data_IF_805525191733
#
_entry.id   IF_805525191733
#
_cell.length_a   1.000
_cell.length_b   1.000
_cell.length_c   1.000
_cell.angle_alpha   90.00
_cell.angle_beta   90.00
_cell.angle_gamma   90.00
#
_symmetry.space_group_name_H-M   'P 1'
#
loop_
_entity.id
_entity.type
_entity.pdbx_description
1 polymer ?
#
# COMPACT_ATOMS: atom_id res chain seq x y z
N UNK A 1 32.64 50.74 38.12
CA UNK A 1 33.52 49.85 36.39
C UNK A 1 33.99 48.50 36.82
N UNK A 2 32.31 47.66 36.75
CA UNK A 2 32.67 46.03 36.64
C UNK A 2 31.79 46.13 35.43
N UNK A 3 33.09 45.80 34.33
CA UNK A 3 32.86 45.13 33.07
C UNK A 3 32.06 43.33 32.75
N UNK A 4 30.82 43.23 32.45
CA UNK A 4 30.31 42.08 32.01
C UNK A 4 30.71 41.59 30.32
N UNK A 5 31.58 40.59 30.70
CA UNK A 5 32.23 39.92 29.57
C UNK A 5 30.70 39.25 29.17
N UNK A 6 29.86 39.90 27.78
CA UNK A 6 29.22 39.02 27.60
C UNK A 6 30.14 37.72 26.17
N UNK A 7 30.60 36.55 26.90
CA UNK A 7 30.73 35.65 25.54
C UNK A 7 29.75 34.12 26.09
N UNK A 8 28.67 34.29 25.93
CA UNK A 8 28.19 32.76 26.24
C UNK A 8 27.50 32.61 24.63
N UNK A 9 28.62 32.16 23.79
CA UNK A 9 28.31 31.17 22.61
C UNK A 9 27.12 29.89 22.37
N UNK A 10 25.85 30.68 22.49
CA UNK A 10 24.63 29.84 22.75
C UNK A 10 24.82 28.65 21.27
N UNK A 11 25.27 27.48 21.20
CA UNK A 11 25.21 26.49 20.33
C UNK A 11 23.96 26.50 19.37
N UNK A 12 23.49 27.45 18.96
CA UNK A 12 22.31 27.61 18.04
C UNK A 12 22.56 26.65 16.54
N UNK A 13 22.43 25.28 16.88
CA UNK A 13 22.29 24.65 15.94
C UNK A 13 21.04 23.46 16.54
N UNK A 14 20.27 24.77 16.00
CA UNK A 14 18.83 24.03 15.78
C UNK A 14 17.97 24.81 14.50
N UNK A 15 19.19 23.44 13.48
CA UNK A 15 18.45 22.80 12.60
C UNK A 15 17.32 22.27 12.52
N UNK A 16 16.03 22.97 12.70
CA UNK A 16 14.96 22.65 12.41
C UNK A 16 14.58 21.12 11.67
N UNK A 17 14.84 20.33 13.03
CA UNK A 17 14.01 19.03 11.78
C UNK A 17 12.49 19.26 11.51
N UNK A 18 12.26 19.65 9.92
CA UNK A 18 11.78 20.36 9.84
C UNK A 18 10.85 18.75 8.94
N UNK A 19 11.18 17.97 9.89
CA UNK A 19 10.57 16.30 9.64
C UNK A 19 8.81 15.56 10.13
N UNK A 20 8.33 15.31 8.84
CA UNK A 20 6.82 14.60 9.27
C UNK A 20 6.98 13.42 10.09
N UNK A 21 6.20 13.93 10.81
CA UNK A 21 5.66 12.74 12.12
C UNK A 21 4.55 11.89 11.67
N UNK A 22 4.19 10.62 10.99
CA UNK A 22 3.32 9.76 10.79
C UNK A 22 3.17 8.53 11.44
N UNK A 23 1.57 8.64 11.98
CA UNK A 23 1.56 6.99 12.80
C UNK A 23 1.04 6.49 12.03
N UNK A 24 1.42 5.59 11.88
CA UNK A 24 0.75 3.92 11.25
C UNK A 24 0.19 3.32 12.47
N UNK A 25 -1.16 2.84 11.75
CA UNK A 25 -1.38 1.63 12.42
C UNK A 25 -1.72 0.78 12.07
N UNK A 26 -1.38 -0.71 12.95
CA UNK A 26 -0.95 -2.34 12.39
C UNK A 26 -2.55 -3.12 13.76
N UNK A 27 -2.58 -3.98 12.85
CA UNK A 27 -3.64 -5.01 13.86
C UNK A 27 -2.67 -6.20 13.92
N UNK A 28 -2.96 -7.01 14.79
CA UNK A 28 -2.27 -8.21 15.44
C UNK A 28 -2.42 -9.15 14.31
N UNK A 29 -1.13 -10.00 14.00
CA UNK A 29 -0.87 -10.83 12.97
C UNK A 29 -0.91 -9.72 11.40
N UNK A 30 -0.59 -10.61 10.27
CA UNK A 30 -0.25 -9.60 9.05
C UNK A 30 -1.20 -8.13 8.77
N UNK A 31 -0.17 -7.45 8.22
CA UNK A 31 -0.73 -6.15 8.08
C UNK A 31 0.32 -6.15 6.72
N UNK A 32 0.20 -5.08 5.38
CA UNK A 32 0.78 -4.79 4.30
C UNK A 32 1.25 -3.21 4.67
N UNK A 33 2.45 -3.41 5.06
CA UNK A 33 3.05 -1.83 5.47
C UNK A 33 3.84 -0.59 3.95
N UNK A 34 4.22 0.71 4.18
CA UNK A 34 4.94 0.80 3.28
C UNK A 34 5.64 2.26 3.94
N UNK A 35 6.57 2.58 3.26
CA UNK A 35 7.51 3.66 3.61
C UNK A 35 7.03 4.97 3.12
N UNK A 36 6.31 5.54 3.66
CA UNK A 36 5.56 7.29 2.91
C UNK A 36 6.67 8.02 3.06
N UNK A 37 7.81 8.17 3.77
CA UNK A 37 8.91 9.13 3.64
C UNK A 37 10.36 8.94 3.58
N UNK A 38 11.16 9.73 2.85
CA UNK A 38 12.41 9.59 3.46
C UNK A 38 13.00 9.73 4.79
N UNK A 39 13.76 8.84 5.09
CA UNK A 39 14.71 8.37 5.98
C UNK A 39 15.76 7.91 6.93
N UNK A 40 16.45 8.55 7.46
CA UNK A 40 17.50 7.68 7.94
C UNK A 40 18.22 6.49 8.04
N UNK A 41 17.28 5.66 8.49
CA UNK A 41 17.06 4.64 8.35
C UNK A 41 15.84 3.71 8.07
N UNK A 42 15.92 2.26 6.95
CA UNK A 42 15.16 1.95 6.57
C UNK A 42 14.88 0.71 7.28
N UNK A 43 16.01 0.36 7.87
CA UNK A 43 15.31 -0.49 8.60
C UNK A 43 14.68 -0.79 8.90
N UNK A 44 13.54 -2.34 9.11
CA UNK A 44 12.03 -2.01 9.38
C UNK A 44 11.95 -2.17 11.03
N UNK A 45 12.40 -3.12 11.12
CA UNK A 45 13.07 -2.62 13.18
C UNK A 45 12.80 -1.52 13.51
N UNK A 46 14.10 -0.81 13.05
CA UNK A 46 13.73 0.98 13.24
C UNK A 46 12.26 1.29 12.86
N UNK A 47 11.92 1.40 11.57
CA UNK A 47 10.86 1.73 11.80
C UNK A 47 9.24 1.27 12.26
N UNK A 48 9.39 -0.33 12.77
CA UNK A 48 8.21 -0.61 13.47
C UNK A 48 8.59 -1.54 14.65
N UNK A 49 9.07 -1.13 15.41
CA UNK A 49 9.53 -1.70 16.57
C UNK A 49 8.74 -2.38 17.12
N UNK A 50 7.51 -2.25 17.22
CA UNK A 50 6.51 -3.23 17.65
C UNK A 50 6.41 -4.49 16.77
N UNK A 51 6.98 -4.61 15.42
CA UNK A 51 6.84 -6.03 14.73
C UNK A 51 7.62 -7.20 14.82
N UNK A 52 7.10 -7.90 14.66
CA UNK A 52 8.29 -9.28 14.84
C UNK A 52 9.40 -9.64 13.95
N UNK A 53 10.01 -9.51 14.80
CA UNK A 53 11.55 -10.04 13.95
C UNK A 53 11.11 -10.89 12.83
N UNK A 54 12.18 -10.79 11.84
CA UNK A 54 12.07 -11.96 11.07
C UNK A 54 10.83 -12.13 9.82
N UNK A 55 9.65 -11.17 9.67
CA UNK A 55 8.59 -11.45 9.69
C UNK A 55 8.32 -10.57 8.02
N UNK A 56 9.53 -9.16 7.49
CA UNK A 56 9.06 -8.35 6.49
C UNK A 56 9.28 -9.05 5.70
N UNK A 57 8.44 -9.38 4.52
CA UNK A 57 8.45 -10.10 2.97
C UNK A 57 7.70 -9.02 2.25
N UNK A 58 8.95 -8.81 1.09
CA UNK A 58 9.08 -8.29 -0.30
C UNK A 58 8.07 -9.20 -1.02
N UNK A 59 7.91 -8.54 -2.66
CA UNK A 59 6.68 -9.78 -3.88
C UNK A 59 7.52 -9.04 -4.59
N UNK A 60 7.99 -9.66 -5.73
CA UNK A 60 8.41 -9.82 -6.94
C UNK A 60 8.43 -11.25 -8.06
N UNK A 61 7.06 -11.62 -7.57
CA UNK A 61 6.46 -12.97 -8.30
C UNK A 61 6.29 -13.83 -7.15
N UNK A 62 7.88 -13.69 -6.24
CA UNK A 62 7.03 -14.84 -4.80
C UNK A 62 7.51 -13.98 -3.67
N UNK A 63 7.20 -14.49 -2.67
CA UNK A 63 7.64 -13.78 -1.61
C UNK A 63 8.70 -13.73 -0.89
N UNK A 64 9.30 -13.27 -0.69
CA UNK A 64 11.02 -12.80 -0.39
C UNK A 64 11.45 -12.14 1.09
N UNK A 65 12.08 -12.94 2.15
CA UNK A 65 12.20 -11.93 2.96
C UNK A 65 13.10 -10.84 3.02
N UNK A 66 12.69 -9.87 3.65
CA UNK A 66 13.62 -8.42 3.54
C UNK A 66 13.70 -8.15 4.56
N UNK A 67 14.64 -7.22 4.93
CA UNK A 67 15.35 -6.29 6.15
C UNK A 67 15.17 -4.87 6.24
N UNK A 68 14.88 -4.10 5.23
CA UNK A 68 14.53 -2.70 4.40
C UNK A 68 13.44 -2.41 4.11
N UNK A 69 12.77 -1.24 3.96
CA UNK A 69 11.73 -0.53 3.23
C UNK A 69 12.01 -0.14 2.16
N UNK A 70 11.57 0.15 0.85
CA UNK A 70 12.02 1.11 -0.11
C UNK A 70 10.71 1.79 -0.50
N UNK A 71 10.87 3.06 -0.37
CA UNK A 71 9.46 3.84 -0.74
C UNK A 71 8.80 3.53 -2.00
N UNK A 72 7.32 3.19 -2.14
CA UNK A 72 6.78 3.40 -3.37
C UNK A 72 6.11 1.40 -3.66
N UNK A 73 7.41 0.72 -2.75
CA UNK A 73 7.09 -0.88 -2.57
C UNK A 73 6.12 -1.13 -1.45
N UNK A 74 5.41 -2.04 -1.28
CA UNK A 74 4.79 -2.74 -0.05
C UNK A 74 5.19 -3.72 -0.17
N UNK A 75 4.98 -4.37 1.46
CA UNK A 75 5.75 -5.18 2.39
C UNK A 75 4.51 -5.86 3.41
N UNK A 76 4.53 -7.18 3.39
CA UNK A 76 3.82 -7.82 4.45
C UNK A 76 4.66 -7.97 6.14
N UNK A 77 4.47 -7.66 7.13
CA UNK A 77 4.69 -7.56 8.14
C UNK A 77 4.28 -8.39 9.21
N UNK A 78 4.13 -8.59 10.07
CA UNK A 78 3.50 -9.40 11.19
C UNK A 78 3.90 -8.84 12.69
N UNK A 79 2.60 -8.18 13.70
CA UNK A 79 2.89 -7.36 14.99
C UNK A 79 1.91 -8.63 15.52
N UNK A 80 2.47 -8.85 16.58
CA UNK A 80 1.98 -9.64 17.99
C UNK A 80 0.36 -8.77 18.36
N UNK A 81 0.65 -7.82 18.51
CA UNK A 81 -0.49 -7.12 19.18
C UNK A 81 -1.33 -5.78 17.90
N UNK A 82 -2.44 -5.55 18.01
CA UNK A 82 -2.93 -4.33 17.53
C UNK A 82 -2.16 -2.45 18.14
N UNK A 83 -1.55 -2.35 17.19
CA UNK A 83 -1.18 -1.06 17.59
C UNK A 83 -0.75 0.20 16.78
N UNK A 84 0.26 1.16 17.06
CA UNK A 84 0.41 1.87 15.65
C UNK A 84 2.43 1.96 16.34
N UNK A 85 2.90 2.58 15.29
CA UNK A 85 4.55 2.83 15.20
C UNK A 85 4.17 4.12 14.63
N UNK A 86 5.64 4.84 15.17
CA UNK A 86 5.27 6.27 14.69
C UNK A 86 6.36 6.19 13.61
N UNK A 87 6.40 7.17 12.79
CA UNK A 87 7.87 7.23 11.36
C UNK A 87 8.10 8.35 11.26
N UNK A 88 9.17 8.78 11.37
CA UNK A 88 9.66 10.46 11.38
C UNK A 88 10.77 10.71 10.08
N UNK A 89 10.71 11.77 9.10
CA UNK A 89 11.32 11.83 8.06
C UNK A 89 11.13 12.53 6.98
N UNK A 90 11.56 13.20 6.13
CA UNK A 90 11.10 14.36 5.30
C UNK A 90 9.97 13.62 4.56
N UNK A 91 9.52 14.69 3.77
CA UNK A 91 8.30 14.19 3.19
C UNK A 91 8.53 13.97 1.86
N UNK A 92 7.93 12.56 1.49
CA UNK A 92 7.51 12.22 -0.29
C UNK A 92 6.25 12.97 -0.48
N UNK A 93 6.18 13.43 -1.75
CA UNK A 93 5.55 14.26 -2.65
C UNK A 93 4.76 13.87 -3.56
N UNK A 94 5.76 12.88 -4.27
CA UNK A 94 5.89 12.27 -5.58
C UNK A 94 6.73 11.18 -5.61
N UNK A 95 6.11 10.07 -6.47
CA UNK A 95 6.57 8.84 -6.84
C UNK A 95 6.68 8.46 -7.94
N UNK A 96 7.78 7.71 -8.76
CA UNK A 96 7.07 6.87 -9.94
C UNK A 96 7.38 5.90 -9.61
N UNK A 97 6.62 4.68 -9.47
CA UNK A 97 6.26 3.55 -9.47
C UNK A 97 6.63 2.50 -11.12
N UNK A 98 7.59 1.78 -11.06
CA UNK A 98 7.74 0.75 -12.04
C UNK A 98 6.74 -0.22 -12.05
N UNK A 99 5.63 -1.02 -12.62
CA UNK A 99 4.53 -1.75 -12.10
C UNK A 99 4.89 -2.68 -13.25
N UNK A 100 5.23 -4.10 -12.96
CA UNK A 100 5.46 -5.16 -14.09
C UNK A 100 4.08 -5.89 -14.25
N UNK A 101 3.73 -6.29 -15.49
CA UNK A 101 2.30 -7.03 -15.58
C UNK A 101 1.71 -8.28 -14.63
N UNK A 102 0.48 -7.77 -14.07
CA UNK A 102 0.05 -8.61 -13.14
C UNK A 102 0.03 -8.34 -11.97
N UNK A 103 0.31 -8.70 -10.39
CA UNK A 103 0.24 -7.89 -9.04
C UNK A 103 1.37 -7.28 -8.48
N UNK A 104 1.22 -6.46 -8.37
CA UNK A 104 2.99 -5.54 -7.63
C UNK A 104 1.62 -5.04 -6.34
N UNK A 105 3.40 -5.29 -5.31
CA UNK A 105 2.86 -4.93 -4.20
C UNK A 105 3.86 -3.81 -3.89
N UNK A 106 2.85 -2.67 -3.66
CA UNK A 106 3.01 -0.70 -3.83
C UNK A 106 2.91 -0.76 -2.44
N UNK A 107 3.44 0.78 -2.03
CA UNK A 107 3.10 1.91 -0.95
C UNK A 107 2.54 3.31 -1.81
N UNK A 108 2.08 4.39 -0.80
CA UNK A 108 2.24 5.68 -1.33
C UNK A 108 3.00 6.52 -0.94
N UNK A 109 2.68 7.72 -1.28
CA UNK A 109 3.69 8.94 -0.77
C UNK A 109 3.07 9.91 1.13
N UNK A 110 3.84 10.60 0.93
CA UNK A 110 3.23 10.92 2.69
C UNK A 110 1.63 11.52 3.09
N UNK A 111 1.17 12.00 2.05
CA UNK A 111 -0.16 12.25 1.72
C UNK A 111 -1.51 11.06 1.51
N UNK A 112 -2.62 10.94 1.35
CA UNK A 112 -3.54 10.03 1.19
C UNK A 112 -3.57 10.43 -0.91
N UNK A 113 -3.35 9.20 -1.34
CA UNK A 113 -3.88 9.87 -3.45
C UNK A 113 -4.81 8.84 -3.20
N UNK A 114 -5.79 9.33 -3.95
CA UNK A 114 -6.93 8.66 -4.44
C UNK A 114 -6.48 7.56 -5.81
N UNK A 115 -6.78 6.43 -5.93
CA UNK A 115 -6.33 6.12 -7.15
C UNK A 115 -6.71 6.35 -8.44
N UNK A 116 -7.30 7.11 -8.75
CA UNK A 116 -8.11 7.76 -9.68
C UNK A 116 -7.39 9.07 -10.27
N UNK A 117 -6.54 9.64 -9.18
CA UNK A 117 -5.17 10.44 -9.53
C UNK A 117 -3.94 10.12 -9.66
N UNK A 118 -3.83 8.82 -9.84
CA UNK A 118 -2.38 8.44 -10.13
C UNK A 118 -2.43 8.92 -11.58
N UNK A 119 -1.12 8.77 -11.84
CA UNK A 119 -0.84 9.52 -13.19
C UNK A 119 -0.39 8.15 -14.25
N UNK A 120 -1.50 7.56 -15.12
CA UNK A 120 -1.17 6.52 -15.76
C UNK A 120 -1.16 6.80 -17.17
N UNK A 121 0.10 7.05 -17.81
CA UNK A 121 0.01 7.40 -18.93
C UNK A 121 -0.28 6.10 -20.10
N UNK A 122 -0.02 4.90 -19.97
CA UNK A 122 0.26 3.95 -20.94
C UNK A 122 -1.65 3.47 -20.18
N UNK A 123 -2.34 4.09 -19.62
CA UNK A 123 -3.68 3.29 -19.10
C UNK A 123 -3.40 1.20 -18.51
N UNK A 124 -2.22 1.54 -17.99
CA UNK A 124 -2.12 0.21 -17.20
C UNK A 124 -2.60 -0.71 -16.07
N UNK A 125 -3.06 0.45 -15.30
CA UNK A 125 -3.89 0.41 -13.80
C UNK A 125 -5.11 -0.98 -14.33
N UNK A 126 -5.52 -1.80 -13.71
CA UNK A 126 -6.34 -2.65 -14.37
C UNK A 126 -7.99 -2.45 -12.91
N UNK A 127 -8.83 -1.17 -13.74
CA UNK A 127 -9.74 -0.37 -12.50
C UNK A 127 -10.11 -1.92 -11.34
N UNK A 128 -10.33 -1.14 -10.20
CA UNK A 128 -10.81 -1.86 -9.12
C UNK A 128 -10.32 -3.10 -8.26
N UNK A 129 -8.83 -2.65 -8.98
CA UNK A 129 -7.68 -4.07 -8.32
C UNK A 129 -6.79 -3.58 -7.19
N UNK A 130 -7.23 -2.41 -6.56
CA UNK A 130 -6.69 -1.77 -5.44
C UNK A 130 -7.18 -2.13 -4.15
N UNK A 131 -6.19 -3.48 -3.58
CA UNK A 131 -6.40 -4.07 -2.72
C UNK A 131 -5.46 -3.55 -1.56
N UNK A 132 -6.16 -3.13 -0.30
CA UNK A 132 -5.28 -3.20 1.24
C UNK A 132 -5.66 -4.87 1.98
N UNK A 133 -5.07 -4.70 2.97
CA UNK A 133 -5.30 -5.78 3.82
C UNK A 133 -5.82 -5.56 5.38
N UNK A 134 -6.84 -6.09 5.96
CA UNK A 134 -7.33 -6.10 7.27
C UNK A 134 -7.66 -7.37 7.56
N UNK A 135 -7.00 -8.45 7.93
CA UNK A 135 -7.09 -9.92 7.92
C UNK A 135 -8.10 -10.53 6.68
N UNK A 136 -8.44 -9.92 5.93
CA UNK A 136 -9.05 -10.48 4.51
C UNK A 136 -8.25 -9.18 3.27
N UNK A 137 -8.90 -9.33 2.46
CA UNK A 137 -8.51 -8.44 1.16
C UNK A 137 -9.56 -7.17 1.00
N UNK A 138 -9.37 -5.97 0.98
CA UNK A 138 -9.96 -5.36 1.10
C UNK A 138 -9.71 -4.18 -0.33
N UNK A 139 -11.08 -4.05 -1.25
CA UNK A 139 -11.32 -3.03 -2.14
C UNK A 139 -10.91 -2.07 -1.50
N UNK A 140 -10.04 -0.71 -1.99
CA UNK A 140 -9.43 0.76 -1.35
C UNK A 140 -9.82 1.46 -3.13
N UNK A 141 -9.69 2.60 -2.55
CA UNK A 141 -9.12 3.90 -4.09
C UNK A 141 -8.86 4.55 -3.12
N UNK A 142 -7.98 4.30 -2.47
CA UNK A 142 -7.17 5.40 -1.35
C UNK A 142 -5.57 4.74 -1.22
N UNK A 143 -4.76 5.06 -1.51
CA UNK A 143 -3.01 4.87 -1.34
C UNK A 143 -3.14 5.60 0.20
N UNK A 144 -2.99 5.08 1.19
CA UNK A 144 -2.91 5.58 2.74
C UNK A 144 -1.36 5.52 3.34
N UNK A 145 -1.12 6.92 3.51
CA UNK A 145 0.43 6.76 4.11
C UNK A 145 0.72 5.73 5.20
N UNK A 146 1.93 4.38 4.90
CA UNK A 146 2.51 3.80 5.78
C UNK A 146 1.97 2.41 5.63
N UNK A 147 0.68 2.58 4.92
CA UNK A 147 0.48 1.52 4.45
C UNK A 147 0.60 1.06 2.64
N UNK A 148 0.43 -0.47 2.92
CA UNK A 148 0.84 -1.17 1.40
C UNK A 148 -0.22 -1.61 0.69
N UNK A 149 -0.35 -1.81 -0.12
CA UNK A 149 -1.56 -1.93 -1.65
C UNK A 149 -0.74 -3.09 -2.20
N UNK A 150 -1.86 -4.26 -2.89
CA UNK A 150 -1.34 -4.73 -4.05
C UNK A 150 -2.40 -3.85 -5.16
N UNK A 151 -1.52 -3.85 -6.43
CA UNK A 151 -2.28 -3.59 -7.46
C UNK A 151 -1.67 -4.43 -8.32
N UNK A 152 -3.35 -4.22 -9.52
CA UNK A 152 -2.86 -5.08 -10.75
C UNK A 152 -2.54 -4.34 -12.07
N UNK A 153 -1.47 -4.73 -12.47
CA UNK A 153 -1.21 -3.80 -13.68
C UNK A 153 -1.70 -5.00 -15.13
N UNK A 154 -2.32 -4.71 -16.45
CA UNK A 154 -2.37 -5.05 -17.35
C UNK A 154 -1.36 -5.37 -18.42
N UNK A 155 0.08 -4.01 -18.04
CA UNK A 155 1.20 -4.53 -18.48
C UNK A 155 1.93 -4.12 -18.05
N UNK A 156 3.58 -3.98 -18.25
CA UNK A 156 4.99 -2.96 -17.47
C UNK A 156 4.35 -1.74 -18.02
N UNK A 157 4.92 -0.83 -16.91
CA UNK A 157 5.03 0.27 -17.07
C UNK A 157 5.31 1.32 -15.89
N UNK A 158 5.32 2.66 -16.39
CA UNK A 158 5.47 3.51 -15.38
C UNK A 158 4.08 3.93 -14.94
N UNK A 159 3.82 4.30 -13.88
CA UNK A 159 2.76 5.27 -13.25
C UNK A 159 3.42 6.40 -12.18
N UNK A 160 3.01 7.57 -12.10
CA UNK A 160 3.27 8.57 -11.20
C UNK A 160 1.99 9.20 -10.16
N UNK A 161 2.28 8.73 -8.64
CA UNK A 161 1.88 8.95 -7.55
C UNK A 161 2.25 10.36 -7.17
N UNK A 162 1.39 10.99 -7.01
CA UNK A 162 1.87 12.60 -6.44
C UNK A 162 1.24 13.34 -5.04
N UNK A 163 1.57 13.59 -4.20
CA UNK A 163 0.55 14.86 -3.52
C UNK A 163 -0.27 15.35 -3.81
N UNK A 164 -1.98 15.74 -3.96
CA UNK A 164 -2.11 16.80 -4.99
C UNK A 164 -2.44 16.92 -5.99
N UNK A 165 -2.80 15.80 -6.66
CA UNK A 165 -2.79 15.38 -8.03
C UNK A 165 -4.09 15.63 -8.07
N UNK A 166 -4.51 16.54 -9.44
CA UNK A 166 -6.22 16.34 -9.78
C UNK A 166 -6.55 15.46 -10.56
N UNK A 167 -7.41 14.57 -9.78
CA UNK A 167 -8.38 13.41 -10.52
C UNK A 167 -8.28 13.54 -12.19
N UNK A 168 -7.91 12.88 -12.75
CA UNK A 168 -7.87 12.22 -14.13
C UNK A 168 -9.00 12.53 -14.85
N UNK A 169 -9.35 12.98 -16.14
CA UNK A 169 -10.81 12.88 -16.72
C UNK A 169 -10.83 11.09 -17.42
N UNK A 170 -9.28 11.07 -17.55
CA UNK A 170 -9.43 9.25 -18.31
C UNK A 170 -9.60 7.98 -17.50
N UNK A 171 -9.53 8.03 -16.34
CA UNK A 171 -9.77 6.55 -15.53
C UNK A 171 -10.73 6.08 -15.97
N UNK A 172 -10.52 4.62 -16.77
CA UNK A 172 -11.61 4.20 -17.51
C UNK A 172 -12.78 3.49 -16.29
N UNK A 173 -14.10 3.84 -16.53
CA UNK A 173 -14.95 3.54 -15.72
C UNK A 173 -15.06 2.00 -15.48
N UNK A 174 -14.83 1.36 -14.33
CA UNK A 174 -15.19 0.30 -13.49
C UNK A 174 -16.56 0.30 -13.23
N UNK A 175 -17.30 -0.62 -13.57
CA UNK A 175 -18.54 -1.21 -13.60
C UNK A 175 -18.45 -2.29 -12.06
N UNK A 176 -18.94 -2.14 -10.91
CA UNK A 176 -18.92 -3.04 -9.64
C UNK A 176 -19.95 -3.69 -10.11
N UNK A 177 -19.80 -5.21 -10.91
CA UNK A 177 -20.77 -6.63 -10.82
C UNK A 177 -21.20 -6.87 -9.84
N UNK A 178 -20.40 -6.91 -8.31
CA UNK A 178 -20.70 -7.60 -7.40
C UNK A 178 -22.14 -7.31 -6.75
N UNK A 179 -22.38 -5.88 -7.33
CA UNK A 179 -24.00 -5.63 -6.37
C UNK A 179 -24.77 -6.09 -7.26
N UNK A 180 -24.64 -6.85 -8.21
CA UNK A 180 -25.80 -7.38 -8.99
C UNK A 180 -25.86 -9.29 -9.28
N UNK A 181 -24.19 -9.76 -8.47
CA UNK A 181 -24.56 -10.71 -8.27
C UNK A 181 -24.94 -11.16 -7.09
N UNK A 182 -24.68 -12.99 -7.25
CA UNK A 182 -25.03 -13.76 -5.96
C UNK A 182 -23.64 -13.86 -4.95
N UNK A 183 -23.76 -13.55 -3.60
CA UNK A 183 -23.29 -13.58 -3.04
C UNK A 183 -22.66 -14.62 -2.04
N UNK A 184 -21.84 -15.85 -1.55
CA UNK A 184 -21.13 -16.36 -0.72
C UNK A 184 -20.35 -15.85 0.07
N UNK A 185 -20.26 -16.07 1.39
CA UNK A 185 -19.79 -15.49 2.75
C UNK A 185 -19.38 -16.51 3.24
N UNK A 186 -18.05 -16.20 3.49
CA UNK A 186 -17.24 -17.26 4.15
C UNK A 186 -16.24 -16.41 5.50
N UNK A 187 -16.70 -16.69 6.28
CA UNK A 187 -16.02 -16.08 7.43
C UNK A 187 -16.10 -14.58 7.51
N UNK A 188 -16.88 -13.14 6.69
CA UNK A 188 -16.79 -12.30 6.56
C UNK A 188 -15.80 -11.99 5.20
N UNK A 189 -15.47 -13.13 4.43
CA UNK A 189 -14.85 -12.99 2.96
C UNK A 189 -15.93 -13.34 1.83
N UNK A 190 -16.37 -12.57 0.97
CA UNK A 190 -17.14 -12.61 -0.14
C UNK A 190 -16.92 -12.98 -1.50
N UNK A 191 -17.26 -14.09 -1.77
CA UNK A 191 -16.81 -14.20 -3.41
C UNK A 191 -18.53 -14.24 -4.05
N UNK A 192 -18.52 -14.04 -5.38
CA UNK A 192 -19.61 -13.80 -6.19
C UNK A 192 -19.57 -14.57 -7.37
N UNK A 193 -21.03 -14.44 -8.05
CA UNK A 193 -21.20 -15.40 -9.28
C UNK A 193 -22.76 -14.96 -9.73
N UNK A 194 -23.10 -15.71 -10.79
CA UNK A 194 -23.94 -15.25 -11.54
C UNK A 194 -24.28 -13.95 -12.64
N UNK A 195 -23.17 -13.49 -12.77
CA UNK A 195 -22.94 -12.56 -13.46
C UNK A 195 -22.36 -13.00 -14.62
N UNK A 196 -23.05 -12.37 -16.03
CA UNK A 196 -21.52 -12.44 -16.94
C UNK A 196 -20.73 -10.86 -16.78
N UNK A 197 -19.29 -11.93 -17.04
CA UNK A 197 -18.41 -10.62 -16.95
C UNK A 197 -17.74 -10.48 -18.49
N UNK A 198 -17.66 -9.06 -19.16
CA UNK A 198 -17.43 -8.66 -20.17
C UNK A 198 -15.58 -9.24 -19.89
N UNK A 199 -15.01 -9.50 -21.26
CA UNK A 199 -13.82 -10.46 -20.75
C UNK A 199 -12.80 -9.34 -20.45
N UNK A 200 -13.12 -7.75 -21.12
CA UNK A 200 -12.18 -6.80 -20.98
C UNK A 200 -11.98 -6.25 -19.58
N UNK A 201 -13.08 -7.10 -18.33
CA UNK A 201 -13.16 -6.29 -17.15
C UNK A 201 -13.08 -7.81 -16.28
N UNK A 202 -12.43 -9.36 -16.90
CA UNK A 202 -11.87 -10.19 -16.17
C UNK A 202 -10.86 -9.97 -15.35
N UNK A 203 -9.66 -9.15 -15.58
CA UNK A 203 -8.70 -8.97 -14.99
C UNK A 203 -9.34 -8.18 -13.25
N UNK A 204 -10.28 -7.24 -13.32
CA UNK A 204 -10.92 -6.53 -12.36
C UNK A 204 -11.34 -7.37 -11.29
N UNK A 205 -11.48 -8.72 -11.96
CA UNK A 205 -12.46 -9.53 -10.46
C UNK A 205 -11.07 -10.81 -9.95
N UNK A 206 -9.98 -10.44 -10.18
CA UNK A 206 -9.09 -10.74 -9.70
C UNK A 206 -8.61 -10.89 -8.50
N UNK A 207 -8.47 -12.06 -7.93
CA UNK A 207 -7.56 -11.10 -6.09
C UNK A 207 -6.30 -11.38 -6.55
N UNK A 208 -5.73 -10.65 -5.38
CA UNK A 208 -4.06 -10.50 -5.39
C UNK A 208 -3.33 -12.04 -5.06
N UNK A 209 -2.35 -12.31 -4.79
CA UNK A 209 -1.33 -13.58 -4.67
C UNK A 209 -1.93 -13.84 -3.43
N UNK A 210 -2.08 -15.37 -2.55
CA UNK A 210 -2.66 -15.63 -1.58
C UNK A 210 -1.76 -15.28 -0.31
N UNK A 211 -2.62 -14.35 0.47
CA UNK A 211 -1.69 -14.35 1.78
C UNK A 211 -0.56 -14.93 2.54
N UNK A 212 -0.11 -14.22 2.96
CA UNK A 212 1.25 -15.41 3.95
C UNK A 212 0.39 -16.70 4.77
N UNK A 213 1.52 -17.72 4.78
CA UNK A 213 0.72 -19.09 5.57
C UNK A 213 -0.19 -18.14 7.30
N UNK A 214 -1.28 -19.26 7.30
CA UNK A 214 -1.58 -18.90 8.55
C UNK A 214 -3.18 -18.23 7.91
N UNK A 215 -3.26 -17.46 7.02
CA UNK A 215 -4.46 -16.61 6.85
C UNK A 215 -5.28 -16.86 6.24
N UNK A 216 -6.65 -16.58 6.15
CA UNK A 216 -7.79 -17.50 6.08
C UNK A 216 -7.93 -16.81 4.60
N UNK A 217 -8.06 -17.22 3.19
CA UNK A 217 -8.35 -16.83 1.90
C UNK A 217 -9.44 -17.81 1.09
N UNK A 218 -10.69 -17.07 0.56
CA UNK A 218 -11.45 -17.96 -0.12
C UNK A 218 -11.58 -17.51 -1.50
N UNK A 219 -11.60 -17.95 -2.55
CA UNK A 219 -11.33 -17.45 -3.94
C UNK A 219 -11.75 -18.80 -5.17
N UNK A 220 -12.48 -18.27 -6.24
CA UNK A 220 -12.29 -19.34 -7.08
C UNK A 220 -11.29 -20.17 -7.59
N UNK A 221 -11.09 -20.65 -8.64
CA UNK A 221 -10.15 -21.39 -9.46
C UNK A 221 -9.61 -19.92 -10.00
N UNK A 222 -8.64 -20.58 -10.23
CA UNK A 222 -8.01 -19.30 -11.15
C UNK A 222 -8.26 -17.87 -10.54
N UNK A 223 -7.82 -17.78 -9.04
CA UNK A 223 -7.36 -16.53 -8.13
C UNK A 223 -8.51 -15.53 -8.48
N UNK A 224 -9.96 -16.01 -8.34
CA UNK A 224 -10.66 -14.73 -8.51
C UNK A 224 -12.00 -15.19 -7.49
N UNK A 225 -12.42 -13.67 -7.44
CA UNK A 225 -13.27 -13.18 -6.51
C UNK A 225 -14.84 -13.42 -6.85
N UNK A 226 -14.65 -13.67 -8.13
CA UNK A 226 -16.22 -13.06 -9.06
C UNK A 226 -16.15 -14.37 -10.77
N UNK A 227 -16.93 -15.40 -10.34
CA UNK A 227 -16.99 -16.20 -12.03
C UNK A 227 -18.75 -16.18 -12.76
N UNK A 228 -18.22 -16.64 -13.40
CA UNK A 228 -19.79 -16.44 -14.42
C UNK A 228 -20.50 -18.08 -13.86
N UNK A 229 -21.62 -18.27 -14.69
CA UNK A 229 -22.21 -19.58 -14.14
C UNK A 229 -22.45 -20.14 -15.55
#
# INVERSE_FOLDING_TARGET
HTSFSSNESWPHDWSEFCGVELTVDFQSGWNIVGLPLEVESSAYGDLFPSSVAGTLYGFTGTYTPESELTPGAGYWLVFSDTGSDELMGDAINSLTLELSQGWNLISGVTLPVNISAVDDPESIIVPGTLYGFSGTYQNSSTLVPGQGYWLNASDGGEVHVSAGGAARTSFSSFTDLTKEANTLSFNGNNIYFGVSIPDEEMLSYQLPPKPPTGMFDVRFVGDRKMVET
#
